data_IF_751462573506
#
_entry.id   IF_751462573506
#
_cell.length_a   1.000
_cell.length_b   1.000
_cell.length_c   1.000
_cell.angle_alpha   90.00
_cell.angle_beta   90.00
_cell.angle_gamma   90.00
#
_symmetry.space_group_name_H-M   'P 1'
#
loop_
_entity.id
_entity.type
_entity.pdbx_description
1 polymer ?
#
# COMPACT_ATOMS: atom_id res chain seq x y z
N UNK A 1 -25.44 -27.94 14.85
CA UNK A 1 -24.67 -26.73 15.72
C UNK A 1 -25.73 -25.74 15.99
N UNK A 2 -25.37 -25.22 17.46
CA UNK A 2 -26.33 -24.64 17.98
C UNK A 2 -26.42 -23.47 17.61
N UNK A 3 -27.75 -22.41 17.61
CA UNK A 3 -27.67 -21.16 17.21
C UNK A 3 -27.14 -19.94 16.97
N UNK A 4 -26.52 -20.78 18.74
CA UNK A 4 -25.44 -19.01 19.20
C UNK A 4 -24.10 -19.43 19.49
N UNK A 5 -23.74 -20.99 18.87
CA UNK A 5 -22.32 -20.99 18.31
C UNK A 5 -22.32 -20.87 16.60
N UNK A 6 -23.20 -20.53 15.76
CA UNK A 6 -23.46 -19.55 14.31
C UNK A 6 -23.11 -18.51 14.19
N UNK A 7 -23.78 -17.46 15.42
CA UNK A 7 -23.65 -16.03 16.14
C UNK A 7 -22.33 -16.07 16.01
N UNK A 8 -21.35 -16.32 16.69
CA UNK A 8 -20.58 -16.62 17.18
C UNK A 8 -18.86 -16.47 16.06
N UNK A 9 -18.98 -17.31 15.13
CA UNK A 9 -18.32 -17.80 13.98
C UNK A 9 -18.71 -16.92 12.81
N UNK A 10 -20.11 -15.80 12.93
CA UNK A 10 -20.37 -14.74 12.14
C UNK A 10 -19.77 -13.64 12.19
N UNK A 11 -19.88 -13.52 14.49
CA UNK A 11 -19.07 -12.36 14.56
C UNK A 11 -18.06 -12.01 14.16
N UNK A 12 -16.87 -13.41 14.26
CA UNK A 12 -15.35 -13.44 13.86
C UNK A 12 -15.61 -13.58 12.57
N UNK A 13 -15.85 -13.74 11.70
CA UNK A 13 -16.07 -13.85 10.43
C UNK A 13 -15.79 -12.35 9.36
N UNK A 14 -16.64 -11.78 10.52
CA UNK A 14 -17.19 -9.91 10.05
C UNK A 14 -15.79 -9.17 10.49
N UNK A 15 -14.88 -9.37 11.52
CA UNK A 15 -13.91 -8.74 11.85
C UNK A 15 -12.65 -9.12 10.87
N UNK A 16 -12.84 -10.08 10.47
CA UNK A 16 -12.01 -10.47 9.18
C UNK A 16 -12.25 -9.34 7.63
N UNK A 17 -13.30 -8.77 7.81
CA UNK A 17 -13.88 -8.56 6.25
C UNK A 17 -13.58 -6.58 6.05
N UNK A 18 -12.91 -6.44 7.51
CA UNK A 18 -12.85 -4.48 7.59
C UNK A 18 -11.29 -4.60 7.16
N UNK A 19 -10.88 -4.51 5.98
CA UNK A 19 -9.61 -4.08 5.47
C UNK A 19 -9.25 -2.93 5.76
N UNK A 20 -7.98 -2.60 6.52
CA UNK A 20 -7.83 -1.03 6.78
C UNK A 20 -6.91 -0.40 5.46
N UNK A 21 -7.80 0.19 4.82
CA UNK A 21 -6.74 0.54 3.38
C UNK A 21 -5.25 1.68 3.87
N UNK A 22 -4.61 1.73 3.52
CA UNK A 22 -3.59 2.71 3.43
C UNK A 22 -3.68 3.04 2.39
N UNK A 23 -3.54 4.53 2.05
CA UNK A 23 -3.13 5.64 1.08
C UNK A 23 -1.85 6.07 0.85
N UNK A 24 -0.79 6.55 -0.22
CA UNK A 24 0.84 7.03 -0.10
C UNK A 24 0.26 7.70 -1.80
N UNK A 25 0.91 9.11 -1.60
CA UNK A 25 1.30 9.59 -3.01
C UNK A 25 2.55 9.38 -3.23
N UNK A 26 2.70 8.81 -4.74
CA UNK A 26 3.53 8.56 -5.29
C UNK A 26 4.08 9.76 -6.63
N UNK A 27 5.05 10.03 -6.39
CA UNK A 27 5.89 11.47 -6.98
C UNK A 27 6.91 11.08 -7.94
N UNK A 28 7.10 11.17 -9.18
CA UNK A 28 8.23 11.22 -9.81
C UNK A 28 8.79 12.67 -10.20
N UNK A 29 9.87 12.83 -10.11
CA UNK A 29 10.84 14.16 -10.22
C UNK A 29 10.45 14.90 -11.98
N UNK A 30 10.18 13.87 -12.80
CA UNK A 30 10.31 13.58 -13.95
C UNK A 30 8.51 14.00 -14.34
N UNK A 31 7.75 14.53 -14.17
CA UNK A 31 6.36 14.66 -15.15
C UNK A 31 5.76 13.76 -16.26
N UNK A 32 6.18 13.48 -16.98
CA UNK A 32 6.35 12.78 -18.38
C UNK A 32 6.58 11.38 -17.96
N UNK A 33 7.18 11.31 -16.97
CA UNK A 33 7.34 9.65 -16.23
C UNK A 33 6.20 8.58 -15.82
N UNK A 34 6.02 8.03 -16.89
CA UNK A 34 4.89 6.69 -17.01
C UNK A 34 5.02 6.03 -15.28
N UNK A 35 4.43 5.85 -14.41
CA UNK A 35 4.38 5.40 -13.34
C UNK A 35 3.60 4.27 -13.02
N UNK A 36 3.80 2.82 -12.70
CA UNK A 36 3.59 1.60 -12.56
C UNK A 36 3.84 1.22 -11.32
N UNK A 37 2.67 0.93 -10.71
CA UNK A 37 2.54 0.05 -9.47
C UNK A 37 2.61 -1.64 -9.27
N UNK A 38 3.30 -2.70 -9.33
CA UNK A 38 2.94 -3.50 -9.23
C UNK A 38 2.82 -4.31 -10.98
N UNK A 39 3.13 -3.68 -11.72
CA UNK A 39 3.22 -3.70 -13.28
C UNK A 39 1.52 -3.21 -13.68
N UNK A 40 0.63 -2.50 -13.01
CA UNK A 40 0.21 -1.61 -12.88
C UNK A 40 0.06 -0.30 -13.79
N UNK A 41 -0.11 0.19 -14.23
CA UNK A 41 -0.46 1.31 -15.13
C UNK A 41 -1.55 2.05 -14.06
N UNK A 42 -0.67 3.60 -13.65
CA UNK A 42 -1.45 4.48 -12.58
C UNK A 42 -1.68 5.71 -12.81
N UNK A 43 -0.67 6.26 -14.01
CA UNK A 43 -0.67 7.75 -14.45
C UNK A 43 0.86 7.99 -14.61
N UNK A 44 0.83 9.51 -14.06
CA UNK A 44 2.21 10.29 -15.34
C UNK A 44 2.38 11.24 -13.66
N UNK A 45 4.02 11.53 -13.47
CA UNK A 45 4.22 12.40 -12.45
C UNK A 45 3.83 12.48 -11.40
N UNK A 46 2.38 12.64 -10.93
CA UNK A 46 1.99 12.13 -9.44
C UNK A 46 0.83 11.31 -9.02
N UNK A 47 0.73 10.18 -8.70
CA UNK A 47 -0.67 9.30 -8.40
C UNK A 47 -0.50 9.24 -6.96
N UNK A 48 -2.29 9.07 -6.59
CA UNK A 48 -2.32 8.09 -5.27
C UNK A 48 -2.47 6.72 -5.50
N UNK A 49 -1.99 6.25 -4.44
CA UNK A 49 -1.96 4.64 -4.58
C UNK A 49 -2.31 4.18 -3.54
N UNK A 50 -3.54 3.28 -3.28
CA UNK A 50 -3.96 2.55 -1.73
C UNK A 50 -4.09 1.26 -2.09
N UNK A 51 -4.07 0.78 -0.92
CA UNK A 51 -4.38 -1.00 -0.57
C UNK A 51 -4.78 -1.17 0.25
N UNK A 52 -4.74 -2.51 0.91
CA UNK A 52 -5.11 -3.26 1.63
C UNK A 52 -4.24 -4.29 2.08
N UNK A 53 -3.70 -4.16 2.16
CA UNK A 53 -2.27 -5.03 2.35
C UNK A 53 -1.49 -5.69 3.72
N UNK A 54 -1.19 -6.32 4.05
CA UNK A 54 -1.01 -6.70 5.16
C UNK A 54 0.40 -5.94 5.60
N UNK A 55 0.90 -5.62 7.20
CA UNK A 55 1.67 -5.61 7.17
C UNK A 55 3.56 -6.07 6.75
N UNK A 56 4.42 -5.16 6.32
CA UNK A 56 5.55 -5.91 6.33
C UNK A 56 5.28 -6.47 4.39
N UNK A 57 4.04 -6.61 3.47
CA UNK A 57 3.97 -6.59 2.36
C UNK A 57 4.70 -5.15 1.43
N UNK A 58 5.63 -5.64 0.30
CA UNK A 58 6.35 -4.79 -0.61
C UNK A 58 5.30 -4.62 -1.83
N UNK A 59 5.58 -3.48 -2.04
CA UNK A 59 5.25 -3.06 -3.39
C UNK A 59 6.22 -2.48 -4.53
N UNK A 60 6.33 -2.56 -5.65
CA UNK A 60 7.21 -2.80 -6.51
C UNK A 60 6.80 -1.32 -7.60
N UNK A 61 7.58 0.04 -7.26
CA UNK A 61 7.35 0.70 -8.40
C UNK A 61 8.21 1.11 -9.31
N UNK A 62 7.84 1.32 -10.55
CA UNK A 62 8.61 1.24 -11.82
C UNK A 62 8.29 2.33 -12.28
N UNK A 63 8.79 3.36 -12.79
CA UNK A 63 9.20 4.53 -13.68
C UNK A 63 9.61 4.33 -14.71
N UNK A 64 9.12 4.48 -16.26
CA UNK A 64 9.05 4.31 -17.55
C UNK A 64 8.77 5.81 -18.17
N UNK A 65 9.86 5.98 -19.56
CA UNK A 65 9.44 7.26 -20.21
C UNK A 65 10.33 6.30 -21.52
N UNK A 66 9.69 6.87 -22.43
CA UNK A 66 10.00 6.00 -23.75
C UNK A 66 11.31 6.52 -24.43
N UNK A 67 12.70 5.83 -24.71
CA UNK A 67 13.49 5.75 -24.94
C UNK A 67 14.44 6.15 -23.88
N UNK A 68 14.15 6.23 -22.64
CA UNK A 68 14.50 5.90 -21.37
C UNK A 68 14.57 4.84 -20.66
N UNK A 69 15.64 3.97 -19.73
CA UNK A 69 15.92 3.03 -19.21
C UNK A 69 14.50 3.03 -17.84
N UNK A 70 13.79 1.96 -17.95
CA UNK A 70 13.27 1.68 -16.32
C UNK A 70 13.58 1.53 -15.07
N UNK A 71 13.86 2.46 -14.59
CA UNK A 71 13.74 2.41 -12.95
C UNK A 71 12.91 1.68 -12.02
N UNK A 72 13.56 1.10 -10.96
CA UNK A 72 12.48 0.20 -10.53
C UNK A 72 12.86 1.01 -9.11
N UNK A 73 11.50 0.95 -8.20
CA UNK A 73 11.70 1.11 -6.89
C UNK A 73 11.09 0.18 -5.76
N UNK A 74 10.67 0.21 -4.73
CA UNK A 74 10.09 -0.58 -3.76
C UNK A 74 10.15 0.02 -2.02
N UNK A 75 8.61 0.12 -1.99
CA UNK A 75 8.41 0.57 -0.85
C UNK A 75 7.78 -0.60 0.18
N UNK A 76 7.29 -0.35 1.43
CA UNK A 76 6.95 -1.65 1.94
C UNK A 76 5.90 -1.00 3.36
N UNK A 77 4.86 -1.53 3.76
CA UNK A 77 4.02 -1.35 5.20
C UNK A 77 4.58 -1.66 5.95
N UNK A 78 5.16 -1.16 6.67
CA UNK A 78 6.15 -1.05 7.53
C UNK A 78 6.86 0.24 8.05
N UNK A 79 6.01 1.80 7.38
CA UNK A 79 7.15 2.86 7.38
C UNK A 79 6.27 3.64 8.59
N UNK A 80 4.87 3.68 8.96
CA UNK A 80 4.28 4.62 9.91
C UNK A 80 3.71 3.96 10.94
N UNK A 81 3.34 4.12 12.33
CA UNK A 81 3.03 3.36 13.29
C UNK A 81 1.31 3.55 13.60
N UNK A 82 0.40 3.41 13.22
CA UNK A 82 -1.13 3.78 13.47
C UNK A 82 -1.56 3.29 15.02
N UNK A 83 -0.73 4.13 15.89
CA UNK A 83 -1.65 4.06 17.37
C UNK A 83 -3.18 4.09 17.89
N UNK A 84 -3.72 4.61 16.59
CA UNK A 84 -5.26 3.99 16.77
C UNK A 84 -5.64 2.76 15.88
N UNK A 85 -5.01 1.92 15.40
CA UNK A 85 -5.32 0.76 14.74
C UNK A 85 -4.70 -0.11 16.03
N UNK A 86 -3.50 0.20 16.58
CA UNK A 86 -2.64 -0.70 17.66
C UNK A 86 -4.09 -0.30 19.15
N UNK A 87 -4.34 0.86 19.70
CA UNK A 87 -5.28 0.82 20.70
C UNK A 87 -7.02 -0.02 20.04
N UNK A 88 -7.07 0.06 19.20
CA UNK A 88 -8.31 -0.64 18.44
C UNK A 88 -7.75 -1.87 18.40
N UNK A 89 -6.63 -2.29 18.23
CA UNK A 89 -6.52 -4.12 18.37
C UNK A 89 -6.31 -4.25 19.83
N UNK A 90 -6.11 -3.96 20.52
CA UNK A 90 -5.96 -4.05 22.52
C UNK A 90 -7.41 -4.20 22.90
N UNK A 91 -8.45 -3.29 22.13
CA UNK A 91 -9.66 -3.12 22.90
C UNK A 91 -10.96 -4.49 21.95
N UNK A 92 -10.31 -4.41 20.22
CA UNK A 92 -11.63 -5.09 19.96
C UNK A 92 -11.16 -6.73 19.59
N UNK A 93 -9.64 -6.68 20.07
CA UNK A 93 -9.46 -8.14 19.14
C UNK A 93 -8.64 -8.01 17.89
N UNK A 94 -8.68 -6.80 17.26
CA UNK A 94 -8.93 -6.66 15.94
C UNK A 94 -7.38 -6.82 15.62
N UNK A 95 -7.08 -7.19 14.35
CA UNK A 95 -5.89 -8.07 13.97
C UNK A 95 -4.92 -7.04 13.90
N UNK A 96 -3.58 -7.48 14.96
CA UNK A 96 -2.37 -6.07 14.50
C UNK A 96 -1.79 -6.48 13.04
N UNK A 97 -2.19 -6.71 12.33
CA UNK A 97 -1.56 -7.57 11.17
C UNK A 97 -1.89 -5.90 10.59
N UNK A 98 -2.72 -5.11 10.54
CA UNK A 98 -2.93 -3.69 9.99
C UNK A 98 -2.24 -2.53 10.76
N UNK A 99 -1.42 -2.58 11.94
CA UNK A 99 -0.61 -0.98 12.69
C UNK A 99 0.03 -0.61 12.04
N UNK A 100 0.37 -0.87 10.91
CA UNK A 100 1.62 -0.23 9.98
C UNK A 100 0.93 0.57 8.55
N UNK A 101 1.30 1.56 8.35
CA UNK A 101 0.87 2.30 7.01
C UNK A 101 1.97 3.02 6.69
N UNK A 102 1.57 3.19 5.22
CA UNK A 102 2.87 3.77 4.45
C UNK A 102 3.10 5.17 4.89
N UNK A 103 4.40 5.38 4.65
CA UNK A 103 4.14 6.87 4.54
C UNK A 103 3.38 7.82 3.56
N UNK A 104 3.03 9.04 4.08
CA UNK A 104 1.93 9.76 2.95
C UNK A 104 2.35 9.90 1.73
N UNK A 105 3.82 10.30 1.68
CA UNK A 105 4.36 10.73 0.27
C UNK A 105 5.61 9.73 0.41
N UNK A 106 5.89 9.48 -1.47
CA UNK A 106 7.41 8.54 -1.85
C UNK A 106 7.47 9.75 -2.59
N UNK A 107 8.72 10.57 -2.88
CA UNK A 107 9.27 11.20 -4.17
C UNK A 107 10.21 10.35 -4.32
N UNK A 108 10.65 10.15 -5.81
CA UNK A 108 11.19 9.72 -6.34
C UNK A 108 11.70 10.16 -7.53
N UNK A 109 13.37 10.11 -7.69
CA UNK A 109 14.10 11.05 -8.61
C UNK A 109 14.47 10.23 -9.61
N UNK A 110 13.58 10.72 -11.18
CA UNK A 110 13.65 9.80 -12.26
C UNK A 110 14.77 10.97 -13.40
N UNK A 111 15.67 10.38 -13.39
CA UNK A 111 16.87 10.67 -14.64
C UNK A 111 16.35 9.67 -15.59
N UNK A 112 16.55 10.47 -16.71
CA UNK A 112 16.04 9.78 -18.23
C UNK A 112 17.64 8.92 -18.09
N UNK A 113 17.90 7.71 -18.52
CA UNK A 113 19.12 7.24 -18.67
C UNK A 113 19.06 6.98 -20.33
N UNK A 114 19.58 6.99 -21.69
CA UNK A 114 19.26 6.46 -22.41
C UNK A 114 19.47 5.24 -22.60
N UNK A 115 18.60 3.95 -23.16
CA UNK A 115 19.24 2.78 -23.33
C UNK A 115 19.50 3.02 -24.59
N UNK A 116 21.13 2.03 -24.87
CA UNK A 116 22.45 2.09 -25.63
C UNK A 116 21.77 0.91 -27.04
#
# INVERSE_FOLDING_TARGET
MSFKSAIVWVLLLSVFGTACSSTTMIRSTDSAAKIYVDDQFLGTGSVSYSDTKIIGSSTIVKLKKEGCETQTFSFSRNEEFDAGACAGGVFLLFPFLWIQKYRPMHEYEYSCVKTK
#
